data_IF_479747044835
#
_entry.id   IF_479747044835
#
_cell.length_a   1.000
_cell.length_b   1.000
_cell.length_c   1.000
_cell.angle_alpha   90.00
_cell.angle_beta   90.00
_cell.angle_gamma   90.00
#
_symmetry.space_group_name_H-M   'P 1'
#
loop_
_entity.id
_entity.type
_entity.pdbx_description
1 polymer ?
#
# COMPACT_ATOMS: atom_id res chain seq x y z
N UNK A 1 -3.13 14.22 2.19
CA UNK A 1 -2.93 12.82 2.50
C UNK A 1 -3.00 11.80 1.64
N UNK A 2 -3.80 11.23 1.17
CA UNK A 2 -3.73 10.01 0.08
C UNK A 2 -2.91 10.41 -1.08
N UNK A 3 -2.74 10.97 -1.54
CA UNK A 3 -1.68 11.25 -2.43
C UNK A 3 -0.32 10.99 -2.28
N UNK A 4 0.18 12.03 -0.91
CA UNK A 4 1.55 11.51 0.03
C UNK A 4 1.47 10.26 -0.17
N UNK A 5 0.45 9.38 0.92
CA UNK A 5 0.20 7.95 1.11
C UNK A 5 1.08 7.20 -0.24
N UNK A 6 0.36 7.55 -1.48
CA UNK A 6 0.76 6.60 -2.65
C UNK A 6 2.02 7.13 -2.95
N UNK A 7 2.62 7.87 -2.52
CA UNK A 7 3.99 8.26 -3.28
C UNK A 7 5.01 8.14 -2.05
N UNK A 8 4.66 8.38 -1.04
CA UNK A 8 5.30 7.63 0.08
C UNK A 8 5.63 5.92 0.00
N UNK A 9 4.57 5.24 -0.24
CA UNK A 9 4.72 3.77 -0.74
C UNK A 9 5.49 3.49 -2.12
N UNK A 10 4.82 4.55 -3.47
CA UNK A 10 5.82 4.39 -4.04
C UNK A 10 7.34 4.29 -3.80
N UNK A 11 7.52 5.43 -3.31
CA UNK A 11 9.34 5.49 -2.89
C UNK A 11 9.51 4.03 -2.26
N UNK A 12 9.30 3.65 -1.06
CA UNK A 12 9.84 2.64 -0.44
C UNK A 12 9.88 1.32 -1.36
N UNK A 13 8.65 0.91 -2.02
CA UNK A 13 8.38 -0.26 -3.18
C UNK A 13 9.72 -0.27 -4.33
N UNK A 14 10.03 1.41 -4.54
CA UNK A 14 11.13 1.60 -5.70
C UNK A 14 12.56 1.40 -4.66
N UNK A 15 12.45 1.72 -3.69
CA UNK A 15 13.58 1.37 -2.72
C UNK A 15 14.10 -0.22 -2.39
N UNK A 16 13.06 -0.89 -2.38
CA UNK A 16 12.96 -2.42 -2.27
C UNK A 16 13.62 -3.30 -3.68
N UNK A 17 13.14 -2.71 -4.78
CA UNK A 17 13.25 -3.06 -6.69
C UNK A 17 14.56 -2.38 -6.09
N UNK A 18 15.11 -1.46 -6.39
CA UNK A 18 16.61 -1.45 -6.34
C UNK A 18 17.37 -2.23 -5.40
N UNK A 19 17.21 -2.47 -4.44
CA UNK A 19 17.26 -3.44 -3.55
C UNK A 19 17.62 -4.78 -3.90
N UNK A 20 16.49 -5.33 -4.85
CA UNK A 20 16.19 -6.56 -5.90
C UNK A 20 17.38 -6.85 -6.86
N UNK A 21 16.90 -6.05 -7.54
CA UNK A 21 17.46 -5.99 -9.14
C UNK A 21 18.94 -5.31 -9.46
N UNK A 22 19.23 -4.07 -8.39
CA UNK A 22 20.49 -3.27 -8.86
C UNK A 22 21.21 -3.33 -7.56
N UNK A 23 21.09 -4.52 -6.25
CA UNK A 23 21.92 -4.74 -5.56
C UNK A 23 23.09 -5.07 -5.81
N UNK A 24 24.00 -5.29 -4.37
CA UNK A 24 25.17 -6.08 -4.50
C UNK A 24 24.63 -7.73 -4.32
N UNK A 25 25.77 -8.32 -5.16
CA UNK A 25 24.80 -9.79 -5.22
C UNK A 25 26.61 -10.39 -5.05
N UNK A 26 26.16 -11.45 -4.17
CA UNK A 26 27.61 -12.44 -4.06
C UNK A 26 27.41 -13.82 -5.43
N UNK A 27 28.33 -13.92 -6.31
CA UNK A 27 28.19 -14.01 -7.20
C UNK A 27 28.45 -16.04 -6.30
N UNK A 28 29.41 -15.93 -5.57
CA UNK A 28 29.76 -17.60 -4.95
C UNK A 28 28.41 -17.79 -4.23
N UNK A 29 28.01 -16.55 -3.63
CA UNK A 29 26.67 -17.25 -3.03
C UNK A 29 25.74 -17.95 -3.68
N UNK A 30 25.14 -17.46 -5.12
CA UNK A 30 24.12 -17.32 -6.09
C UNK A 30 24.56 -18.34 -6.82
N UNK A 31 26.16 -19.02 -7.17
CA UNK A 31 26.55 -20.16 -7.79
C UNK A 31 26.35 -21.13 -6.47
N UNK A 32 26.29 -20.67 -5.04
CA UNK A 32 26.18 -22.21 -4.27
C UNK A 32 24.57 -22.22 -4.06
N UNK A 33 23.68 -21.69 -4.53
CA UNK A 33 22.04 -21.79 -4.73
C UNK A 33 21.99 -23.07 -5.99
N UNK A 34 22.12 -23.83 -5.10
CA UNK A 34 21.54 -25.47 -6.10
C UNK A 34 19.91 -24.66 -7.14
N UNK A 35 19.67 -25.11 -8.19
CA UNK A 35 18.83 -25.09 -8.97
C UNK A 35 16.98 -25.15 -8.30
N UNK A 36 17.37 -25.19 -7.11
CA UNK A 36 16.08 -25.63 -6.24
C UNK A 36 16.04 -23.65 -5.46
N UNK A 37 17.14 -23.37 -5.16
CA UNK A 37 17.34 -22.18 -4.23
C UNK A 37 17.03 -21.10 -5.64
N UNK A 38 17.57 -21.05 -6.56
CA UNK A 38 17.01 -20.03 -7.55
C UNK A 38 15.95 -19.88 -8.18
N UNK A 39 15.22 -21.44 -7.82
CA UNK A 39 13.65 -21.60 -8.27
C UNK A 39 12.95 -20.93 -7.24
N UNK A 40 13.07 -21.27 -5.98
CA UNK A 40 12.40 -20.42 -4.35
C UNK A 40 12.41 -19.13 -4.48
N UNK A 41 14.03 -18.50 -4.77
CA UNK A 41 13.79 -17.31 -4.70
C UNK A 41 13.34 -16.84 -5.74
N UNK A 42 13.15 -17.19 -7.05
CA UNK A 42 12.01 -16.36 -8.06
C UNK A 42 10.75 -16.39 -7.44
N UNK A 43 10.41 -17.50 -7.22
CA UNK A 43 8.88 -17.93 -6.77
C UNK A 43 8.49 -16.61 -5.46
N UNK A 44 9.05 -16.77 -4.61
CA UNK A 44 9.02 -16.16 -3.39
C UNK A 44 9.20 -15.02 -2.92
N UNK A 45 9.92 -14.24 -4.07
CA UNK A 45 10.04 -12.66 -4.11
C UNK A 45 10.29 -11.91 -5.29
N UNK A 46 10.81 -12.61 -6.36
CA UNK A 46 11.13 -11.91 -7.80
C UNK A 46 9.30 -11.67 -8.47
N UNK A 47 8.94 -13.11 -8.47
CA UNK A 47 7.35 -12.78 -8.95
C UNK A 47 6.31 -12.38 -8.57
N UNK A 48 6.10 -12.18 -6.87
CA UNK A 48 5.55 -11.17 -6.35
C UNK A 48 5.48 -10.28 -6.47
N UNK A 49 6.87 -9.42 -6.39
CA UNK A 49 7.89 -8.35 -6.24
C UNK A 49 7.36 -7.98 -7.93
N UNK A 50 7.13 -8.19 -9.17
CA UNK A 50 6.48 -7.92 -10.44
C UNK A 50 5.22 -7.80 -10.60
N UNK A 51 4.50 -8.75 -10.34
CA UNK A 51 3.41 -8.55 -9.94
C UNK A 51 2.79 -7.45 -9.03
N UNK A 52 3.02 -7.09 -7.98
CA UNK A 52 2.92 -6.42 -7.01
C UNK A 52 3.31 -5.00 -7.61
N UNK A 53 4.05 -4.66 -8.37
CA UNK A 53 4.83 -3.85 -9.21
C UNK A 53 3.88 -3.11 -10.02
N UNK A 54 2.82 -3.39 -10.55
CA UNK A 54 1.57 -3.15 -10.99
C UNK A 54 0.50 -2.81 -10.31
N UNK A 55 -0.06 -3.72 -9.43
CA UNK A 55 -1.06 -3.44 -8.44
C UNK A 55 -0.47 -2.30 -7.62
N UNK A 56 1.07 -1.81 -6.97
CA UNK A 56 1.23 -0.68 -6.25
C UNK A 56 1.14 0.42 -7.34
N UNK A 57 1.60 0.01 -8.73
CA UNK A 57 1.35 1.26 -9.82
C UNK A 57 0.13 1.60 -9.49
N UNK A 58 -0.74 0.78 -10.14
CA UNK A 58 -2.47 1.69 -10.67
C UNK A 58 -2.76 2.40 -9.05
N UNK A 59 -2.27 1.76 -7.77
CA UNK A 59 -2.86 2.44 -6.59
C UNK A 59 -2.84 3.16 -6.28
N UNK A 60 -1.36 4.02 -7.05
CA UNK A 60 -0.39 5.13 -6.67
C UNK A 60 -1.08 6.05 -7.55
N UNK A 61 -1.18 5.57 -9.11
CA UNK A 61 -1.22 6.62 -10.21
C UNK A 61 -3.25 7.07 -9.77
N UNK A 62 -3.68 5.97 -8.94
CA UNK A 62 -5.11 6.09 -8.62
C UNK A 62 -5.48 7.37 -7.44
N UNK A 63 -4.05 7.10 -6.71
CA UNK A 63 -4.12 8.10 -5.31
C UNK A 63 -4.06 9.84 -5.74
N UNK A 64 -3.55 9.87 -7.20
CA UNK A 64 -3.19 10.95 -7.48
C UNK A 64 -4.39 11.67 -8.06
N UNK A 65 -5.30 11.07 -8.53
CA UNK A 65 -6.95 11.71 -8.72
C UNK A 65 -7.36 12.09 -7.76
N UNK A 66 -8.58 13.11 -7.92
CA UNK A 66 -9.16 14.02 -6.68
C UNK A 66 -10.06 12.99 -6.23
N UNK A 67 -10.43 11.89 -6.41
CA UNK A 67 -11.20 10.89 -6.32
C UNK A 67 -11.74 10.88 -4.77
N UNK A 68 -12.40 10.52 -3.93
CA UNK A 68 -12.72 10.86 -2.11
C UNK A 68 -12.35 8.85 -2.11
N UNK A 69 -12.72 7.92 -2.78
CA UNK A 69 -12.96 6.58 -3.00
C UNK A 69 -11.69 5.68 -2.94
N UNK A 70 -10.61 6.66 -3.17
CA UNK A 70 -9.04 6.13 -3.21
C UNK A 70 -7.62 5.73 -2.24
N UNK A 71 -8.50 6.49 -1.01
CA UNK A 71 -7.86 6.32 0.17
C UNK A 71 -7.78 4.87 1.05
N UNK A 72 -8.94 3.88 0.30
CA UNK A 72 -9.30 2.74 1.31
C UNK A 72 -8.21 1.69 0.28
N UNK A 73 -7.47 1.53 -0.84
CA UNK A 73 -6.69 1.06 -2.05
C UNK A 73 -5.50 1.03 -1.53
N UNK A 74 -4.71 2.34 -1.35
CA UNK A 74 -3.61 3.22 -0.76
C UNK A 74 -3.31 2.20 0.44
N UNK A 75 -4.26 2.43 1.50
CA UNK A 75 -4.44 1.52 2.73
C UNK A 75 -4.29 0.44 2.65
N UNK A 76 -4.73 -0.68 2.01
CA UNK A 76 -4.80 -1.69 1.87
C UNK A 76 -3.57 -2.40 1.32
N UNK A 77 -2.72 -1.54 0.23
CA UNK A 77 -2.26 -2.10 -0.36
C UNK A 77 -0.49 -1.77 0.00
N UNK A 78 -0.80 -0.36 0.84
CA UNK A 78 0.33 0.29 1.47
C UNK A 78 1.10 -1.29 2.82
N UNK A 79 -0.11 -1.88 3.54
CA UNK A 79 -0.21 -2.80 4.88
C UNK A 79 0.21 -4.13 3.66
N UNK A 80 0.04 -4.49 2.89
CA UNK A 80 0.28 -5.77 2.21
C UNK A 80 1.94 -5.55 1.60
N UNK A 81 2.11 -4.73 1.08
CA UNK A 81 3.47 -4.41 0.87
C UNK A 81 4.49 -4.15 2.07
N UNK A 82 3.77 -4.16 2.98
CA UNK A 82 4.24 -4.23 4.42
C UNK A 82 4.83 -5.61 5.00
N UNK A 83 3.72 -6.13 4.59
CA UNK A 83 3.61 -7.91 4.69
C UNK A 83 4.59 -8.57 3.71
N UNK A 84 4.49 -8.23 2.78
CA UNK A 84 5.23 -8.70 1.53
C UNK A 84 7.00 -7.88 2.45
N UNK A 85 7.09 -7.07 2.61
CA UNK A 85 8.64 -6.79 3.26
C UNK A 85 9.25 -7.52 4.56
N UNK A 86 8.31 -7.74 5.05
CA UNK A 86 8.48 -8.96 6.26
C UNK A 86 8.40 -10.58 5.87
N UNK A 87 8.16 -10.85 5.01
CA UNK A 87 7.76 -11.97 4.18
C UNK A 87 8.93 -12.19 3.38
N UNK A 88 9.41 -11.28 2.78
CA UNK A 88 10.99 -11.23 2.52
C UNK A 88 11.95 -11.79 2.70
N UNK A 89 11.66 -11.25 4.49
CA UNK A 89 13.26 -10.65 5.54
C UNK A 89 13.21 -12.30 6.48
N UNK A 90 11.92 -13.35 5.78
CA UNK A 90 12.40 -14.21 6.59
C UNK A 90 12.77 -15.31 5.99
N UNK A 91 13.07 -14.60 4.55
CA UNK A 91 13.58 -15.99 3.08
C UNK A 91 15.25 -15.57 3.68
N UNK A 92 15.64 -16.70 4.91
CA UNK A 92 17.31 -16.10 5.16
C UNK A 92 18.41 -16.78 4.14
N UNK A 93 17.91 -17.50 3.06
CA UNK A 93 18.74 -17.97 2.05
C UNK A 93 18.70 -16.84 0.96
N UNK A 94 18.07 -15.91 0.85
CA UNK A 94 18.26 -14.39 0.18
C UNK A 94 19.28 -13.56 0.77
N UNK A 95 19.78 -13.61 2.30
CA UNK A 95 20.70 -12.61 2.27
C UNK A 95 21.96 -13.10 2.22
N UNK A 96 21.98 -14.20 2.10
CA UNK A 96 23.58 -14.77 1.96
C UNK A 96 23.84 -14.36 0.41
N UNK A 97 23.27 -14.40 -0.63
CA UNK A 97 23.04 -14.67 -2.00
C UNK A 97 22.84 -12.83 -2.27
N UNK A 98 21.93 -12.09 -1.53
CA UNK A 98 21.70 -10.60 -1.64
C UNK A 98 21.67 -9.64 -0.46
N UNK A 99 22.80 -9.27 -0.36
CA UNK A 99 22.99 -8.23 0.84
C UNK A 99 22.51 -6.98 1.20
N UNK A 100 22.29 -6.72 -0.01
CA UNK A 100 21.29 -5.33 -0.27
C UNK A 100 19.94 -5.33 0.38
N UNK A 101 19.26 -6.65 0.13
CA UNK A 101 17.86 -6.39 0.33
C UNK A 101 17.34 -6.53 1.52
N UNK A 102 18.00 -7.35 2.67
CA UNK A 102 17.72 -7.22 3.97
C UNK A 102 17.44 -5.01 4.53
N UNK A 103 18.03 -4.39 4.31
CA UNK A 103 17.99 -3.08 3.78
C UNK A 103 17.24 -2.49 3.44
N UNK A 104 16.88 -2.84 1.81
CA UNK A 104 15.62 -2.30 1.13
C UNK A 104 14.36 -2.94 1.97
N UNK A 105 13.90 -4.17 2.20
CA UNK A 105 13.04 -4.59 2.93
C UNK A 105 12.97 -3.91 4.19
N UNK A 106 13.50 -3.53 5.15
CA UNK A 106 13.33 -2.93 5.94
C UNK A 106 13.09 -1.46 6.11
N UNK A 107 13.09 -0.45 4.98
CA UNK A 107 12.91 0.61 4.77
C UNK A 107 11.97 0.45 3.50
N UNK A 108 11.46 -0.55 3.10
CA UNK A 108 9.62 -0.63 2.55
C UNK A 108 8.75 -0.76 3.43
N UNK A 109 9.89 -1.46 5.31
CA UNK A 109 8.33 -1.65 5.88
C UNK A 109 8.50 0.01 6.66
N UNK A 110 9.02 0.46 6.91
CA UNK A 110 9.28 1.83 7.36
C UNK A 110 8.26 3.03 6.93
N UNK A 111 8.44 2.70 4.80
CA UNK A 111 7.68 3.77 4.01
C UNK A 111 6.33 3.25 4.03
N UNK A 112 5.83 1.58 3.94
CA UNK A 112 4.58 0.93 4.01
C UNK A 112 3.88 1.26 5.29
N UNK A 113 4.90 1.10 6.18
CA UNK A 113 3.68 1.66 7.60
C UNK A 113 3.42 3.11 7.46
N UNK A 114 4.34 4.27 7.36
CA UNK A 114 3.91 5.61 7.30
C UNK A 114 3.11 6.15 6.15
N UNK A 115 3.00 5.06 4.82
CA UNK A 115 2.25 5.33 4.00
C UNK A 115 0.40 4.94 4.54
N UNK A 116 0.77 3.79 5.40
CA UNK A 116 -0.72 3.40 5.87
C UNK A 116 -1.22 4.01 7.08
N UNK A 117 -0.47 4.92 7.76
CA UNK A 117 -0.98 5.61 8.63
C UNK A 117 -1.59 6.79 7.89
N UNK A 118 -0.91 8.00 7.04
CA UNK A 118 -1.24 8.31 6.03
C UNK A 118 -2.30 8.34 5.72
N UNK A 119 -2.48 7.15 4.85
CA UNK A 119 -3.90 6.69 4.24
C UNK A 119 -5.22 6.30 5.00
N UNK A 120 -4.84 6.04 6.23
CA UNK A 120 -5.52 5.91 7.86
C UNK A 120 -6.30 7.12 8.34
N UNK A 121 -5.21 7.53 8.31
CA UNK A 121 -6.27 8.99 8.41
C UNK A 121 -6.87 9.93 7.81
N UNK A 122 -6.79 9.92 6.28
CA UNK A 122 -7.17 10.16 5.13
C UNK A 122 -8.99 9.57 4.97
N UNK A 123 -8.56 8.26 5.47
CA UNK A 123 -9.74 7.76 5.42
C UNK A 123 -10.69 7.62 6.37
N UNK A 124 -10.37 7.86 7.99
CA UNK A 124 -11.11 8.85 8.83
C UNK A 124 -11.44 10.23 8.75
N UNK A 125 -10.48 10.80 8.36
CA UNK A 125 -11.12 12.27 8.22
C UNK A 125 -12.22 12.34 6.88
N UNK A 126 -12.18 11.40 6.17
CA UNK A 126 -12.99 10.77 4.90
C UNK A 126 -14.72 10.33 5.57
N UNK A 127 -14.41 9.89 6.53
CA UNK A 127 -15.75 9.34 7.44
C UNK A 127 -16.44 10.44 8.07
N UNK A 128 -15.51 10.89 8.75
CA UNK A 128 -16.17 12.07 9.49
C UNK A 128 -16.85 13.08 8.66
N UNK A 129 -15.97 13.53 7.81
CA UNK A 129 -17.07 14.45 7.02
C UNK A 129 -18.16 14.13 6.59
N UNK A 130 -18.52 12.58 6.08
CA UNK A 130 -19.42 12.12 5.61
C UNK A 130 -20.62 12.06 6.89
N UNK A 131 -20.13 12.41 8.07
CA UNK A 131 -21.10 11.98 8.79
C UNK A 131 -21.66 13.36 9.20
N UNK A 132 -21.03 14.01 9.10
CA UNK A 132 -21.43 15.54 9.48
C UNK A 132 -22.01 16.35 8.09
N UNK A 133 -21.76 15.63 6.70
CA UNK A 133 -22.75 16.38 6.01
C UNK A 133 -23.99 15.50 5.90
N UNK A 134 -23.81 14.35 6.60
CA UNK A 134 -25.94 13.77 6.63
C UNK A 134 -26.05 14.39 7.74
N UNK A 135 -25.36 15.06 8.92
CA UNK A 135 -26.23 15.04 10.09
C UNK A 135 -26.89 16.05 9.93
N UNK A 136 -26.23 17.63 9.12
CA UNK A 136 -26.56 18.15 8.24
C UNK A 136 -27.78 18.61 7.37
N UNK A 137 -27.87 17.25 6.11
CA UNK A 137 -28.87 17.01 6.05
C UNK A 137 -30.08 16.70 6.62
N UNK A 138 -30.17 15.68 7.64
CA UNK A 138 -31.28 15.72 8.62
C UNK A 138 -31.71 16.61 9.13
N UNK A 139 -30.84 17.22 10.15
CA UNK A 139 -31.47 18.77 10.88
C UNK A 139 -32.07 20.07 9.50
N UNK A 140 -32.00 19.78 8.89
CA UNK A 140 -32.08 20.88 7.22
C UNK A 140 -33.27 20.44 6.77
N UNK A 141 -34.29 19.14 7.26
CA UNK A 141 -35.75 18.98 6.95
C UNK A 141 -36.35 19.05 8.36
N UNK A 142 -36.79 19.75 8.44
CA UNK A 142 -37.42 20.30 9.65
C UNK A 142 -39.06 19.95 9.54
N UNK A 143 -39.57 19.27 8.99
CA UNK A 143 -41.19 19.31 9.13
C UNK A 143 -41.78 19.91 7.49
N UNK A 144 -41.47 19.91 6.88
CA UNK A 144 -42.13 20.01 5.94
C UNK A 144 -43.80 18.77 5.78
N UNK A 145 -44.64 18.95 7.21
CA UNK A 145 -45.70 18.79 7.55
C UNK A 145 -46.64 19.76 6.58
N UNK A 146 -47.06 18.69 5.49
CA UNK A 146 -48.06 19.27 4.39
C UNK A 146 -49.19 19.05 5.49
N UNK A 147 -49.79 19.63 6.36
CA UNK A 147 -50.98 19.86 7.19
C UNK A 147 -51.54 21.26 6.06
N UNK A 148 -52.42 20.49 4.81
CA UNK A 148 -53.25 21.64 4.48
C UNK A 148 -54.71 20.50 3.89
N UNK A 149 -55.36 20.69 5.21
CA UNK A 149 -57.01 20.74 5.05
C UNK A 149 -57.35 20.26 3.86
N UNK A 150 -58.29 19.35 4.51
CA UNK A 150 -59.95 19.56 3.93
C UNK A 150 -60.70 20.03 5.22
N UNK A 151 -61.89 20.74 4.84
CA UNK A 151 -63.02 20.61 3.84
C UNK A 151 -62.75 21.45 2.96
N UNK A 152 -63.90 21.25 2.28
CA UNK A 152 -65.37 21.08 1.92
C UNK A 152 -65.71 20.81 0.34
#
# INVERSE_FOLDING_TARGET
MKALAGLVLAAGWVVLGRSIFFGTYDVGAIDDLEAGGRFAANFAVFWPFMLGTVIVGGVVVAALFPRPATAVPVLVTAVMCTLFAIWVRIQDFMFTAFPSVPLGASLLVIFGTAAAALAAVAVLAGVLGRRDASARVDAGHPGGRSDSYGPE
#
